data_IF_183298308860
#
_entry.id   IF_183298308860
#
_cell.length_a   1.000
_cell.length_b   1.000
_cell.length_c   1.000
_cell.angle_alpha   90.00
_cell.angle_beta   90.00
_cell.angle_gamma   90.00
#
_symmetry.space_group_name_H-M   'P 1'
#
loop_
_entity.id
_entity.type
_entity.pdbx_description
1 polymer ?
#
# COMPACT_ATOMS: atom_id res chain seq x y z
N UNK A 1 1.85 -10.45 13.62
CA UNK A 1 1.72 -10.82 11.99
C UNK A 1 1.18 -12.08 11.86
N UNK A 2 -0.36 -12.18 11.38
CA UNK A 2 -1.20 -13.76 11.55
C UNK A 2 -0.26 -14.48 10.25
N UNK A 3 -0.22 -16.02 10.27
CA UNK A 3 0.80 -16.52 9.70
C UNK A 3 -0.70 -16.86 8.70
N UNK A 4 -0.32 -16.72 7.32
CA UNK A 4 -0.56 -17.28 6.32
C UNK A 4 -1.27 -18.78 6.39
N UNK A 5 -0.29 -19.49 7.07
CA UNK A 5 -0.25 -20.62 6.97
C UNK A 5 -1.04 -21.20 8.14
N UNK A 6 -2.24 -20.75 8.86
CA UNK A 6 -3.83 -20.93 9.55
C UNK A 6 -4.23 -22.48 9.10
N UNK A 7 -3.95 -23.53 9.18
CA UNK A 7 -4.55 -24.69 8.75
C UNK A 7 -3.02 -25.66 7.79
N UNK A 8 -2.42 -25.12 7.73
CA UNK A 8 -1.03 -25.90 7.05
C UNK A 8 -0.63 -27.05 8.15
N UNK A 9 -0.66 -26.52 9.49
CA UNK A 9 -0.24 -27.14 10.54
C UNK A 9 -0.95 -28.10 10.72
N UNK A 10 -1.00 -29.47 10.09
CA UNK A 10 -1.30 -30.90 10.13
C UNK A 10 -0.80 -31.78 10.84
N UNK A 11 -1.24 -32.60 11.86
CA UNK A 11 -0.27 -33.51 12.26
C UNK A 11 0.20 -35.02 11.57
N UNK A 12 -0.19 -34.82 10.43
CA UNK A 12 -0.04 -35.69 9.46
C UNK A 12 1.11 -35.31 8.48
N UNK A 13 0.90 -34.14 7.97
CA UNK A 13 2.33 -33.39 7.15
C UNK A 13 3.70 -33.19 8.41
N UNK A 14 3.32 -33.03 9.51
CA UNK A 14 4.30 -33.13 10.46
C UNK A 14 4.93 -33.99 11.11
N UNK A 15 3.85 -35.28 10.60
CA UNK A 15 4.72 -36.85 10.88
C UNK A 15 5.07 -37.44 10.00
N UNK A 16 5.22 -36.67 8.58
CA UNK A 16 5.57 -37.50 7.51
C UNK A 16 6.96 -36.40 7.18
N UNK A 17 7.11 -35.90 7.57
CA UNK A 17 8.00 -34.37 6.98
C UNK A 17 8.59 -33.59 7.80
N UNK A 18 8.33 -34.09 9.50
CA UNK A 18 8.75 -33.37 10.70
C UNK A 18 9.97 -32.70 10.72
N UNK A 19 11.80 -32.74 9.95
CA UNK A 19 12.71 -32.13 10.07
C UNK A 19 12.35 -31.11 8.95
N UNK A 20 11.82 -30.92 7.84
CA UNK A 20 11.50 -30.20 6.52
C UNK A 20 10.55 -29.10 7.60
N UNK A 21 9.77 -29.38 8.09
CA UNK A 21 9.09 -28.65 8.30
C UNK A 21 9.20 -28.08 9.35
N UNK A 22 9.89 -28.34 10.43
CA UNK A 22 10.43 -27.58 11.29
C UNK A 22 11.45 -26.35 10.59
N UNK A 23 12.44 -26.58 9.35
CA UNK A 23 13.15 -26.29 8.85
C UNK A 23 12.55 -24.65 7.95
N UNK A 24 10.85 -25.15 7.09
CA UNK A 24 10.40 -24.56 6.10
C UNK A 24 9.31 -23.33 6.91
N UNK A 25 9.19 -24.03 8.33
CA UNK A 25 8.29 -23.31 9.33
C UNK A 25 8.69 -22.09 10.49
N UNK A 26 10.79 -22.40 10.41
CA UNK A 26 11.29 -21.58 11.08
C UNK A 26 11.13 -20.00 10.88
N UNK A 27 11.12 -19.33 11.92
CA UNK A 27 11.22 -17.81 11.49
C UNK A 27 12.48 -17.13 10.96
N UNK A 28 12.31 -16.62 10.30
CA UNK A 28 13.43 -15.72 9.72
C UNK A 28 13.64 -14.75 10.25
N UNK A 29 14.26 -14.17 11.02
CA UNK A 29 14.54 -12.31 11.26
C UNK A 29 15.05 -12.09 10.51
N UNK A 30 14.68 -10.64 9.90
CA UNK A 30 15.25 -10.04 9.00
C UNK A 30 15.44 -8.66 9.49
N UNK A 31 16.03 -7.73 8.99
CA UNK A 31 16.00 -6.70 9.22
C UNK A 31 15.21 -5.60 8.12
N UNK A 32 14.46 -4.96 8.59
CA UNK A 32 13.19 -4.30 7.44
C UNK A 32 12.92 -3.03 8.11
N UNK A 33 12.85 -2.12 6.83
CA UNK A 33 12.07 -0.79 7.00
C UNK A 33 11.32 -0.74 8.01
N UNK A 34 11.17 0.61 8.81
CA UNK A 34 9.80 0.37 9.94
C UNK A 34 8.36 0.90 9.19
N UNK A 35 7.63 0.13 9.63
CA UNK A 35 6.34 0.14 8.88
C UNK A 35 5.59 1.45 9.01
N UNK A 36 6.24 2.68 9.17
CA UNK A 36 5.49 4.22 9.31
C UNK A 36 6.36 4.63 7.79
N UNK A 37 7.46 4.24 7.51
CA UNK A 37 8.53 4.83 6.58
C UNK A 37 7.66 3.93 5.01
N UNK A 38 6.93 2.60 5.71
CA UNK A 38 6.93 1.79 4.60
C UNK A 38 5.70 2.17 3.82
N UNK A 39 4.65 2.46 4.72
CA UNK A 39 3.14 3.50 4.64
C UNK A 39 3.37 4.47 3.61
N UNK A 40 4.37 5.22 4.43
CA UNK A 40 4.98 7.09 3.49
C UNK A 40 5.04 6.52 2.40
N UNK A 41 5.82 5.64 2.40
CA UNK A 41 6.55 5.51 0.67
C UNK A 41 5.32 4.85 -0.48
N UNK A 42 4.90 4.18 0.22
CA UNK A 42 3.15 3.28 -0.43
C UNK A 42 2.30 4.51 -0.65
N UNK A 43 2.27 5.24 -0.01
CA UNK A 43 0.95 7.13 -0.15
C UNK A 43 2.13 7.78 -1.38
N UNK A 44 3.34 7.94 -1.27
CA UNK A 44 4.03 8.39 -1.92
C UNK A 44 3.86 8.01 -3.64
N UNK A 45 4.05 6.33 -3.64
CA UNK A 45 4.46 5.90 -4.80
C UNK A 45 3.20 5.97 -5.73
N UNK A 46 1.65 5.38 -4.90
CA UNK A 46 0.29 5.85 -5.49
C UNK A 46 0.01 7.40 -5.93
N UNK A 47 0.99 8.64 -5.53
CA UNK A 47 0.77 9.86 -5.72
C UNK A 47 1.89 10.66 -7.11
N UNK A 48 2.67 9.66 -6.98
CA UNK A 48 3.64 9.96 -8.11
C UNK A 48 3.85 8.98 -9.27
N UNK A 49 3.35 7.46 -9.52
CA UNK A 49 3.61 7.26 -10.42
C UNK A 49 2.48 7.82 -11.75
N UNK A 50 3.18 7.14 -13.10
CA UNK A 50 2.65 7.52 -14.17
C UNK A 50 1.42 6.47 -14.19
N UNK A 51 1.30 5.19 -14.11
CA UNK A 51 0.13 3.82 -14.35
C UNK A 51 -0.17 4.37 -12.47
N UNK A 52 -1.64 3.52 -13.02
CA UNK A 52 -2.67 3.41 -11.45
C UNK A 52 -2.11 2.00 -11.63
N UNK A 53 -1.43 1.85 -10.19
CA UNK A 53 -1.25 0.20 -9.59
C UNK A 53 -2.67 0.17 -8.35
N UNK A 54 -3.26 -0.75 -8.52
CA UNK A 54 -4.12 -1.21 -7.59
C UNK A 54 -3.65 -1.47 -5.84
N UNK A 55 -2.51 -2.51 -6.22
CA UNK A 55 -1.72 -3.10 -5.14
C UNK A 55 -0.83 -2.52 -4.26
N UNK A 56 -0.59 -0.74 -4.75
CA UNK A 56 -0.18 0.31 -3.79
C UNK A 56 -1.35 1.13 -2.89
N UNK A 57 -2.56 0.82 -3.24
CA UNK A 57 -3.44 1.02 -2.34
C UNK A 57 -4.10 -0.04 -1.63
N UNK A 58 -4.34 -1.43 -2.20
CA UNK A 58 -4.48 -2.57 -1.14
C UNK A 58 -3.29 -2.63 0.18
N UNK A 59 -2.05 -2.41 -0.26
CA UNK A 59 -1.51 -2.27 0.96
C UNK A 59 -1.38 -1.12 1.81
N UNK A 60 -1.39 0.16 1.35
CA UNK A 60 -2.00 1.05 2.23
C UNK A 60 -3.30 0.25 2.76
N UNK A 61 -4.48 -0.22 2.50
CA UNK A 61 -5.31 -0.44 2.92
C UNK A 61 -5.23 -1.45 4.01
N UNK A 62 -4.48 -2.26 3.69
CA UNK A 62 -3.82 -3.84 4.50
C UNK A 62 -3.23 -3.09 6.08
N UNK A 63 -2.20 -2.45 5.68
CA UNK A 63 -1.33 -1.49 6.80
C UNK A 63 -2.22 -1.11 7.30
N UNK A 64 -3.07 -0.07 6.71
CA UNK A 64 -4.20 0.75 7.65
C UNK A 64 -5.15 -0.34 8.98
N UNK A 65 -5.83 -0.77 8.47
CA UNK A 65 -6.65 -2.13 9.20
C UNK A 65 -5.74 -2.80 10.46
N UNK A 66 -4.27 -3.54 9.72
CA UNK A 66 -3.69 -4.54 10.54
C UNK A 66 -2.64 -3.62 11.32
N UNK A 67 -2.07 -2.01 11.11
CA UNK A 67 -1.16 -1.89 11.45
C UNK A 67 -1.60 -0.33 12.46
N UNK A 68 -3.19 -0.20 12.19
CA UNK A 68 -3.76 1.30 12.68
C UNK A 68 -2.74 2.77 11.76
N UNK A 69 -2.21 2.66 11.27
CA UNK A 69 -1.92 3.97 10.03
C UNK A 69 -3.28 4.11 9.63
N UNK A 70 -3.05 5.70 9.45
CA UNK A 70 -4.32 6.64 8.18
C UNK A 70 -3.01 7.54 7.99
N UNK A 71 -3.29 7.84 6.05
CA UNK A 71 -3.06 8.77 5.48
C UNK A 71 -3.15 10.05 5.98
N UNK A 72 -4.10 10.56 7.41
CA UNK A 72 -4.14 11.80 7.53
C UNK A 72 -2.92 11.86 9.14
N UNK A 73 -3.30 10.92 9.47
CA UNK A 73 -2.09 10.34 11.19
C UNK A 73 -1.04 10.37 10.08
N UNK A 74 -0.11 10.12 9.66
CA UNK A 74 1.04 10.24 8.42
C UNK A 74 1.48 11.16 7.61
N UNK A 75 0.25 12.37 7.64
CA UNK A 75 0.01 13.17 6.04
C UNK A 75 1.72 14.34 6.16
N UNK A 76 1.92 14.61 7.33
CA UNK A 76 3.48 15.50 7.12
C UNK A 76 4.68 14.43 6.43
N UNK A 77 4.46 13.28 6.67
CA UNK A 77 5.60 12.31 6.26
C UNK A 77 5.17 11.83 4.62
N UNK A 78 4.32 11.58 4.42
CA UNK A 78 3.38 11.49 2.88
C UNK A 78 4.09 12.67 1.73
N UNK A 79 3.75 14.17 2.71
CA UNK A 79 4.00 15.15 1.66
C UNK A 79 5.68 15.29 1.77
N UNK A 80 6.45 14.84 2.65
CA UNK A 80 7.54 15.35 3.06
C UNK A 80 8.68 14.37 1.81
N UNK A 81 8.29 12.95 1.62
CA UNK A 81 8.61 11.80 0.89
C UNK A 81 7.90 12.13 -0.57
N UNK A 82 6.99 13.14 -0.80
CA UNK A 82 6.18 13.16 -2.57
C UNK A 82 7.62 14.47 -2.67
N UNK A 83 7.40 15.53 -1.71
CA UNK A 83 7.90 16.57 -1.92
C UNK A 83 9.66 16.43 -2.67
N UNK A 84 10.23 15.57 -1.50
CA UNK A 84 11.35 14.83 -2.04
C UNK A 84 11.64 14.70 -3.52
N UNK A 85 11.00 13.88 -3.65
CA UNK A 85 10.49 12.65 -5.53
C UNK A 85 10.37 13.90 -6.41
N UNK A 86 9.28 14.68 -6.09
CA UNK A 86 9.18 16.21 -7.24
C UNK A 86 10.20 17.16 -7.27
N UNK A 87 11.18 17.37 -6.82
CA UNK A 87 12.11 18.34 -6.41
C UNK A 87 13.16 17.44 -7.28
N UNK A 88 12.93 16.09 -6.91
CA UNK A 88 14.22 15.63 -7.81
C UNK A 88 14.55 15.28 -9.17
N UNK A 89 12.74 14.51 -9.54
CA UNK A 89 12.61 14.12 -10.85
C UNK A 89 11.40 14.98 -10.99
N UNK A 90 11.63 15.27 -12.76
CA UNK A 90 10.90 16.02 -13.48
C UNK A 90 9.66 14.90 -14.01
N UNK A 91 9.98 14.13 -13.98
CA UNK A 91 9.02 12.90 -14.65
C UNK A 91 7.99 12.41 -13.93
N UNK A 92 8.55 12.59 -12.23
CA UNK A 92 7.09 12.88 -11.24
C UNK A 92 6.44 13.50 -10.91
N UNK A 93 6.93 14.88 -11.14
CA UNK A 93 6.54 16.11 -11.52
C UNK A 93 5.08 16.37 -12.80
N UNK A 94 5.19 15.88 -13.88
CA UNK A 94 4.64 15.59 -14.65
C UNK A 94 3.29 14.48 -14.28
N UNK A 95 4.10 13.49 -13.98
CA UNK A 95 2.71 12.44 -13.90
C UNK A 95 1.91 13.02 -12.16
N UNK A 96 2.37 13.49 -11.26
CA UNK A 96 1.80 13.94 -10.20
C UNK A 96 0.66 15.33 -10.68
N UNK A 97 1.36 16.05 -11.77
CA UNK A 97 0.38 17.21 -12.29
C UNK A 97 -0.89 16.14 -13.33
N UNK A 98 -0.69 15.11 -14.35
CA UNK A 98 -1.65 14.71 -14.71
C UNK A 98 -2.37 13.15 -14.85
N UNK A 99 -1.69 12.54 -13.68
CA UNK A 99 -2.34 11.43 -13.81
C UNK A 99 -3.24 11.94 -12.47
N UNK A 100 -4.68 10.90 -12.69
CA UNK A 100 -5.56 10.66 -11.77
C UNK A 100 -5.93 9.51 -11.35
N UNK A 101 -6.95 9.22 -10.07
CA UNK A 101 -6.91 8.37 -9.53
C UNK A 101 -8.68 7.87 -10.72
N UNK A 102 -8.30 6.38 -10.85
CA UNK A 102 -9.80 5.75 -11.55
C UNK A 102 -10.86 5.84 -10.64
N UNK A 103 -11.77 6.59 -11.32
CA UNK A 103 -13.30 6.69 -10.24
C UNK A 103 -14.30 6.07 -10.19
N UNK A 104 -13.99 4.92 -11.15
CA UNK A 104 -14.98 3.21 -11.32
C UNK A 104 -14.49 2.00 -11.81
N UNK A 105 -14.21 1.38 -11.14
CA UNK A 105 -14.32 -0.38 -12.20
C UNK A 105 -13.05 -1.04 -11.62
N UNK A 106 -12.25 -0.46 -10.22
CA UNK A 106 -11.31 -0.88 -9.72
C UNK A 106 -11.40 -2.40 -9.10
N UNK A 107 -12.26 -2.42 -8.67
CA UNK A 107 -12.89 -4.59 -8.20
C UNK A 107 -12.97 -5.32 -9.08
N UNK A 108 -13.01 -4.56 -10.59
CA UNK A 108 -13.68 -5.68 -11.47
C UNK A 108 -11.56 -5.87 -12.18
N UNK A 109 -10.35 -5.08 -11.31
CA UNK A 109 -9.03 -5.43 -12.12
C UNK A 109 -8.79 -6.79 -12.00
N UNK A 110 -7.68 -7.54 -12.66
CA UNK A 110 -7.14 -8.94 -12.79
C UNK A 110 -6.28 -8.65 -11.06
N UNK A 111 -6.16 -7.38 -11.01
CA UNK A 111 -5.02 -7.58 -9.26
C UNK A 111 -5.86 -8.51 -8.63
N UNK A 112 -6.98 -7.90 -8.39
CA UNK A 112 -8.32 -8.53 -6.91
C UNK A 112 -8.41 -10.06 -7.40
N UNK A 113 -7.96 -11.02 -8.47
CA UNK A 113 -7.94 -12.29 -8.46
C UNK A 113 -6.57 -13.12 -8.19
N UNK A 114 -5.38 -12.02 -7.81
CA UNK A 114 -4.28 -12.48 -7.29
C UNK A 114 -4.43 -12.32 -5.71
N UNK A 115 -5.19 -12.43 -5.03
CA UNK A 115 -5.37 -12.67 -3.40
C UNK A 115 -5.32 -13.29 -3.09
N UNK A 116 -4.63 -14.04 -2.20
CA UNK A 116 -4.41 -15.68 -1.47
C UNK A 116 -5.62 -15.80 -0.53
N UNK A 117 -6.63 -14.71 -0.24
CA UNK A 117 -7.75 -14.59 0.25
C UNK A 117 -9.22 -13.91 -0.18
N UNK A 118 -10.08 -14.25 0.02
CA UNK A 118 -11.32 -13.66 -0.01
C UNK A 118 -10.90 -12.24 -0.02
N UNK A 119 -11.35 -11.29 -0.15
CA UNK A 119 -11.29 -9.72 0.52
C UNK A 119 -12.45 -9.48 1.24
N UNK A 120 -12.40 -8.76 2.38
CA UNK A 120 -13.27 -8.26 3.03
C UNK A 120 -14.74 -7.46 2.00
N UNK A 121 -15.68 -7.83 2.06
CA UNK A 121 -16.93 -6.93 1.44
C UNK A 121 -17.03 -5.43 1.03
N UNK A 122 -15.96 -5.11 2.64
CA UNK A 122 -15.77 -3.44 2.48
C UNK A 122 -14.72 -2.77 1.92
N UNK A 123 -13.51 -4.13 0.85
CA UNK A 123 -12.30 -3.48 0.60
C UNK A 123 -12.71 -2.77 -0.17
N UNK A 124 -13.58 -2.77 -1.52
CA UNK A 124 -13.71 -1.60 -2.55
C UNK A 124 -14.40 -0.01 -2.32
N UNK A 125 -15.10 -0.20 -1.07
CA UNK A 125 -15.37 1.11 -0.29
C UNK A 125 -14.53 2.05 0.30
N UNK A 126 -13.43 1.44 0.85
CA UNK A 126 -12.19 1.69 1.75
C UNK A 126 -11.25 1.99 0.87
N UNK A 127 -11.05 1.14 -0.50
CA UNK A 127 -9.67 1.26 -1.39
C UNK A 127 -10.24 3.10 -1.91
N UNK A 128 -12.05 3.33 -2.38
CA UNK A 128 -12.07 4.49 -2.94
C UNK A 128 -11.91 5.23 -1.73
N UNK A 129 -12.22 5.14 -0.47
CA UNK A 129 -12.09 6.59 0.67
C UNK A 129 -10.76 6.52 0.73
N UNK A 130 -9.63 5.79 0.44
CA UNK A 130 -8.03 6.25 0.61
C UNK A 130 -7.40 7.02 -1.01
N UNK A 131 -8.19 6.84 -1.77
CA UNK A 131 -8.40 7.54 -3.34
C UNK A 131 -8.45 8.93 -2.97
N UNK A 132 -9.37 8.83 -2.43
CA UNK A 132 -10.08 10.21 -2.05
C UNK A 132 -9.19 11.18 -1.16
N UNK A 133 -8.63 10.66 0.13
CA UNK A 133 -7.65 11.12 0.57
C UNK A 133 -6.19 11.44 0.18
N UNK A 134 -5.98 10.55 -0.77
CA UNK A 134 -5.05 10.90 -0.94
C UNK A 134 -4.90 12.18 -2.58
N UNK A 135 -5.96 12.00 -2.77
CA UNK A 135 -6.38 12.94 -3.95
C UNK A 135 -6.31 13.90 -3.39
N UNK A 136 -6.80 14.16 -2.22
CA UNK A 136 -7.15 15.60 -1.19
C UNK A 136 -6.09 16.34 -1.46
N UNK A 137 -5.11 15.32 -0.50
CA UNK A 137 -3.64 15.37 -0.26
C UNK A 137 -3.01 16.28 -1.46
N UNK A 138 -2.88 15.20 -2.82
CA UNK A 138 -2.12 15.96 -3.97
C UNK A 138 -2.92 17.63 -4.33
N UNK A 139 -4.22 17.42 -4.54
CA UNK A 139 -4.73 19.08 -4.40
C UNK A 139 -4.38 19.96 -3.58
N UNK A 140 -4.14 19.53 -2.59
CA UNK A 140 -3.55 20.32 -1.43
C UNK A 140 -1.89 21.04 -1.47
N UNK A 141 -1.28 19.82 -2.09
CA UNK A 141 0.42 19.67 -2.63
C UNK A 141 0.25 21.13 -3.81
N UNK A 142 -0.41 20.92 -4.63
CA UNK A 142 -0.80 21.41 -6.27
C UNK A 142 -0.97 22.67 -5.44
N UNK A 143 -2.07 23.42 -4.79
CA UNK A 143 -2.42 24.21 -4.40
C UNK A 143 -1.30 25.46 -4.12
N UNK A 144 -0.97 24.83 -2.79
CA UNK A 144 0.59 25.35 -2.32
C UNK A 144 2.03 25.46 -3.26
N UNK A 145 2.18 24.66 -4.46
CA UNK A 145 3.02 24.89 -5.01
C UNK A 145 2.62 26.11 -6.04
N UNK A 146 1.55 26.73 -6.53
CA UNK A 146 0.77 27.39 -7.23
C UNK A 146 1.22 28.77 -6.53
N UNK A 147 0.95 29.46 -5.56
CA UNK A 147 0.88 30.25 -4.16
C UNK A 147 2.73 30.83 -4.42
N UNK A 148 3.56 29.67 -4.15
CA UNK A 148 5.32 30.20 -4.27
C UNK A 148 5.81 30.68 -5.39
N UNK A 149 5.20 31.00 -6.68
CA UNK A 149 5.46 31.26 -7.54
C UNK A 149 4.61 32.60 -7.76
#
# INVERSE_FOLDING_TARGET
MKSYAEDIDSPEIRFLHGDEWDEYTAEVKMRCYDAREIFAEKCRAALTRRSYKLRDLLDVYFMQEGLGYSVEGLKNDIIRKTNFMLDLYTRYHENFMFTRFPRKGLLASDEMKLLLADPPRSLGDEIVRIQLELEELKEDLVSRSRKRK
#
